data_IF_886918949809
#
_entry.id   IF_886918949809
#
_cell.length_a   1.000
_cell.length_b   1.000
_cell.length_c   1.000
_cell.angle_alpha   90.00
_cell.angle_beta   90.00
_cell.angle_gamma   90.00
#
_symmetry.space_group_name_H-M   'P 1'
#
loop_
_entity.id
_entity.type
_entity.pdbx_description
1 polymer ?
#
# COMPACT_ATOMS: atom_id res chain seq x y z
N UNK A 1 -47.00 -57.36 51.64
CA UNK A 1 -46.65 -59.10 51.65
C UNK A 1 -45.62 -59.70 50.23
N UNK A 2 -44.89 -60.53 51.30
CA UNK A 2 -43.78 -61.44 50.18
C UNK A 2 -44.28 -62.21 49.07
N UNK A 3 -43.45 -61.73 47.98
CA UNK A 3 -42.18 -63.04 48.10
C UNK A 3 -41.53 -62.67 46.72
N UNK A 4 -40.03 -62.78 47.05
CA UNK A 4 -38.89 -63.14 46.32
C UNK A 4 -39.33 -64.87 45.01
N UNK A 5 -38.79 -64.96 44.08
CA UNK A 5 -37.77 -65.93 43.81
C UNK A 5 -38.02 -65.84 41.82
N UNK A 6 -36.59 -66.10 41.67
CA UNK A 6 -35.68 -65.59 40.54
C UNK A 6 -35.71 -67.18 39.63
N UNK A 7 -35.00 -67.29 38.51
CA UNK A 7 -35.04 -68.52 37.46
C UNK A 7 -34.79 -68.36 35.98
N UNK A 8 -33.66 -67.34 35.22
CA UNK A 8 -32.93 -68.67 34.93
C UNK A 8 -33.14 -69.23 33.60
N UNK A 9 -32.85 -67.88 32.03
CA UNK A 9 -31.99 -67.78 31.20
C UNK A 9 -32.80 -68.85 30.51
N UNK A 10 -32.84 -68.28 28.91
CA UNK A 10 -32.58 -68.85 27.36
C UNK A 10 -33.56 -69.84 27.07
N UNK A 11 -33.59 -69.62 25.30
CA UNK A 11 -32.87 -68.99 24.24
C UNK A 11 -33.58 -68.23 23.13
N UNK A 12 -32.97 -67.78 22.86
CA UNK A 12 -32.95 -67.15 20.75
C UNK A 12 -34.16 -67.48 20.08
N UNK A 13 -34.16 -66.13 19.88
CA UNK A 13 -35.10 -65.58 18.33
C UNK A 13 -35.18 -64.34 18.22
N UNK A 14 -34.93 -64.17 16.58
CA UNK A 14 -34.39 -62.96 15.95
C UNK A 14 -36.25 -62.00 16.19
N UNK A 15 -35.52 -60.50 16.65
CA UNK A 15 -35.93 -59.60 16.02
C UNK A 15 -35.26 -58.67 15.31
N UNK A 16 -36.18 -58.21 13.97
CA UNK A 16 -35.64 -57.38 13.12
C UNK A 16 -35.63 -55.87 13.94
N UNK A 17 -34.59 -55.48 14.21
CA UNK A 17 -34.73 -53.66 14.20
C UNK A 17 -34.30 -53.39 13.10
N UNK A 18 -35.22 -52.85 12.20
CA UNK A 18 -34.60 -51.40 11.26
C UNK A 18 -34.03 -50.30 12.02
N UNK A 19 -32.43 -50.45 11.78
CA UNK A 19 -31.73 -49.58 11.57
C UNK A 19 -31.96 -48.59 10.64
N UNK A 20 -32.86 -47.12 10.98
CA UNK A 20 -33.12 -46.10 10.66
C UNK A 20 -31.56 -45.19 10.67
N UNK A 21 -30.78 -45.48 9.38
CA UNK A 21 -29.47 -44.93 8.92
C UNK A 21 -29.79 -43.10 8.31
N UNK A 22 -29.86 -42.22 9.55
CA UNK A 22 -30.09 -41.24 9.15
C UNK A 22 -28.66 -40.45 8.51
N UNK A 23 -28.71 -40.78 7.48
CA UNK A 23 -27.74 -39.90 6.27
C UNK A 23 -27.27 -38.66 6.95
N UNK A 24 -26.06 -38.31 7.53
CA UNK A 24 -25.43 -37.10 8.17
C UNK A 24 -25.25 -36.98 6.74
N UNK A 25 -25.36 -36.09 6.20
CA UNK A 25 -25.01 -35.11 5.15
C UNK A 25 -24.19 -33.77 6.03
N UNK A 26 -22.93 -34.67 5.55
CA UNK A 26 -22.09 -33.59 5.55
C UNK A 26 -21.91 -32.35 4.95
N UNK A 27 -22.57 -31.60 5.27
CA UNK A 27 -23.05 -30.17 4.81
C UNK A 27 -21.40 -29.35 4.79
N UNK A 28 -21.42 -29.93 2.85
CA UNK A 28 -19.96 -29.64 2.59
C UNK A 28 -19.59 -28.60 2.45
N UNK A 29 -18.72 -27.82 3.53
CA UNK A 29 -17.92 -26.28 3.59
C UNK A 29 -18.26 -26.32 1.99
N UNK A 30 -19.11 -25.46 1.20
CA UNK A 30 -18.61 -25.23 -0.13
C UNK A 30 -17.27 -24.58 0.03
N UNK A 31 -16.60 -24.91 -0.98
CA UNK A 31 -15.13 -25.16 -1.23
C UNK A 31 -15.41 -23.26 -1.72
N UNK A 32 -15.71 -22.05 -1.28
CA UNK A 32 -15.80 -20.65 -1.35
C UNK A 32 -14.73 -20.77 -2.41
N UNK A 33 -14.76 -19.97 -3.46
CA UNK A 33 -13.88 -20.08 -4.62
C UNK A 33 -13.32 -19.53 -4.41
N UNK A 34 -12.27 -19.81 -3.71
CA UNK A 34 -11.04 -19.84 -3.92
C UNK A 34 -10.28 -19.11 -5.29
N UNK A 35 -10.82 -18.05 -5.62
CA UNK A 35 -10.47 -17.40 -6.74
C UNK A 35 -8.64 -17.12 -6.88
N UNK A 36 -8.45 -17.71 -7.52
CA UNK A 36 -6.82 -17.70 -7.35
C UNK A 36 -7.09 -16.56 -8.14
N UNK A 37 -5.87 -15.78 -7.02
CA UNK A 37 -5.41 -14.82 -7.44
C UNK A 37 -4.45 -14.82 -7.92
N UNK A 38 -4.05 -14.29 -9.43
CA UNK A 38 -3.38 -14.50 -10.43
C UNK A 38 -2.04 -14.47 -10.29
N UNK A 39 -1.72 -13.11 -9.20
CA UNK A 39 -0.74 -12.70 -8.44
C UNK A 39 -0.39 -13.41 -6.91
N UNK A 40 -0.34 -14.70 -6.33
CA UNK A 40 0.10 -15.08 -4.97
C UNK A 40 1.65 -15.22 -5.13
N UNK A 41 2.46 -13.90 -5.01
CA UNK A 41 3.64 -13.74 -4.79
C UNK A 41 4.10 -13.68 -3.77
N UNK A 42 3.09 -13.80 -2.35
CA UNK A 42 3.11 -13.55 -1.02
C UNK A 42 4.06 -11.88 -0.57
N UNK A 43 4.38 -11.09 -1.58
CA UNK A 43 4.66 -9.54 -1.25
C UNK A 43 3.75 -8.36 -1.16
N UNK A 44 3.66 -7.76 -0.55
CA UNK A 44 2.77 -6.90 0.19
C UNK A 44 1.82 -6.71 1.08
N UNK A 45 2.29 -7.59 2.23
CA UNK A 45 1.22 -8.15 3.26
C UNK A 45 0.69 -6.63 4.28
N UNK A 46 1.44 -5.37 4.01
CA UNK A 46 1.56 -4.26 4.15
C UNK A 46 1.50 -3.18 3.07
N UNK A 47 1.05 -1.89 2.86
CA UNK A 47 1.94 -1.44 1.99
C UNK A 47 3.52 -1.15 1.94
N UNK A 48 3.53 -1.00 0.81
CA UNK A 48 5.42 -1.13 0.40
C UNK A 48 5.52 0.80 1.09
N UNK A 49 7.27 0.70 1.94
CA UNK A 49 7.37 1.82 1.66
C UNK A 49 9.06 1.94 0.93
N UNK A 50 9.07 3.18 0.44
CA UNK A 50 10.59 3.55 -0.17
C UNK A 50 10.67 4.46 -0.37
N UNK A 51 11.28 4.47 -1.60
CA UNK A 51 11.80 5.83 -2.62
C UNK A 51 11.79 5.77 -3.76
N UNK A 52 11.22 6.50 -4.61
CA UNK A 52 11.01 6.72 -5.96
C UNK A 52 12.00 7.73 -6.45
N UNK A 53 12.63 8.05 -7.74
CA UNK A 53 13.19 9.17 -8.15
C UNK A 53 12.73 10.32 -8.86
N UNK A 54 11.59 9.91 -9.40
CA UNK A 54 10.79 10.64 -10.30
C UNK A 54 10.51 12.19 -9.90
N UNK A 55 9.24 12.35 -8.46
CA UNK A 55 9.38 13.45 -8.02
C UNK A 55 10.15 14.94 -8.18
N UNK A 56 11.34 14.39 -7.80
CA UNK A 56 12.57 15.43 -7.44
C UNK A 56 13.50 15.30 -8.83
N UNK A 57 13.86 13.79 -9.59
CA UNK A 57 15.17 13.87 -10.07
C UNK A 57 14.66 13.61 -11.74
N UNK A 58 13.26 13.22 -11.71
CA UNK A 58 12.70 13.06 -13.12
C UNK A 58 13.53 12.46 -14.19
N UNK A 59 13.83 12.54 -15.08
CA UNK A 59 14.87 11.55 -16.15
C UNK A 59 16.33 12.14 -15.69
N UNK A 60 16.42 13.06 -14.57
CA UNK A 60 18.26 13.65 -14.32
C UNK A 60 18.47 12.35 -13.38
N UNK A 61 18.53 11.34 -13.72
CA UNK A 61 19.58 9.72 -13.32
C UNK A 61 20.29 9.32 -13.21
N UNK A 62 21.18 8.60 -12.48
CA UNK A 62 22.11 8.02 -13.16
C UNK A 62 22.99 7.15 -11.61
N UNK A 63 23.51 5.99 -12.42
CA UNK A 63 23.94 5.17 -10.47
C UNK A 63 24.39 5.80 -9.48
N UNK A 64 25.43 6.82 -9.68
CA UNK A 64 25.79 7.43 -8.40
C UNK A 64 24.43 7.85 -7.75
N UNK A 65 23.47 8.60 -8.07
CA UNK A 65 22.47 9.71 -7.66
C UNK A 65 21.81 7.53 -6.73
N UNK A 66 21.29 6.89 -7.17
CA UNK A 66 20.57 5.23 -6.82
C UNK A 66 21.65 5.24 -5.74
N UNK A 67 22.85 4.89 -5.85
CA UNK A 67 23.81 4.23 -4.83
C UNK A 67 23.55 5.61 -3.24
N UNK A 68 23.90 6.62 -3.66
CA UNK A 68 24.07 7.53 -2.58
C UNK A 68 22.63 7.96 -1.75
N UNK A 69 21.58 7.96 -2.42
CA UNK A 69 20.36 7.30 -2.14
C UNK A 69 20.17 6.53 -1.31
N UNK A 70 20.85 5.38 -1.76
CA UNK A 70 20.24 4.05 -1.08
C UNK A 70 21.16 4.21 0.39
N UNK A 71 22.47 4.87 0.29
CA UNK A 71 23.47 4.81 1.55
C UNK A 71 22.91 5.99 2.74
N UNK A 72 21.92 6.93 1.83
CA UNK A 72 21.11 8.13 2.48
C UNK A 72 20.26 7.10 3.34
N UNK A 73 19.41 6.15 2.67
CA UNK A 73 18.08 5.50 3.50
C UNK A 73 19.07 5.06 4.52
N UNK A 74 19.75 4.36 4.65
CA UNK A 74 20.38 3.79 5.65
C UNK A 74 20.98 4.78 6.68
N UNK A 75 21.74 5.83 6.69
CA UNK A 75 22.92 6.81 7.54
C UNK A 75 21.21 7.39 8.16
N UNK A 76 20.39 7.85 7.69
CA UNK A 76 19.30 8.49 8.22
C UNK A 76 18.03 7.90 8.89
N UNK A 77 18.49 6.71 8.71
CA UNK A 77 18.00 5.75 9.52
C UNK A 77 16.51 5.33 9.00
N UNK A 78 15.97 5.87 8.08
CA UNK A 78 14.97 5.21 7.34
C UNK A 78 14.63 3.96 7.06
N UNK A 79 15.74 3.16 6.41
CA UNK A 79 15.59 2.15 6.11
C UNK A 79 15.09 1.29 7.40
N UNK A 80 15.67 1.57 8.75
CA UNK A 80 15.08 0.67 9.53
C UNK A 80 13.76 0.87 10.53
N UNK A 81 12.96 2.22 9.19
CA UNK A 81 11.48 2.72 9.81
C UNK A 81 10.80 1.52 9.03
N UNK A 82 11.25 1.11 7.86
CA UNK A 82 10.49 0.41 6.70
C UNK A 82 10.69 0.91 4.92
N UNK A 83 11.28 1.70 5.39
CA UNK A 83 11.84 2.33 3.74
C UNK A 83 12.98 1.88 2.91
N UNK A 84 12.44 0.48 2.15
CA UNK A 84 13.49 -0.69 2.07
C UNK A 84 13.40 -0.79 0.49
N UNK A 85 12.50 -0.25 -0.65
CA UNK A 85 12.78 -0.07 -1.68
C UNK A 85 13.42 1.48 -2.33
N UNK A 86 14.26 0.77 -3.16
CA UNK A 86 15.00 1.82 -3.93
C UNK A 86 14.90 1.80 -5.24
N UNK A 87 13.62 2.68 -5.77
CA UNK A 87 12.54 2.53 -7.18
C UNK A 87 13.56 3.53 -7.98
N UNK A 88 14.17 3.02 -8.99
CA UNK A 88 14.06 3.71 -10.41
C UNK A 88 13.11 3.65 -11.57
N UNK A 89 13.12 5.30 -11.61
CA UNK A 89 11.84 5.16 -12.29
C UNK A 89 11.89 5.68 -14.01
N UNK A 90 11.44 6.18 -14.77
CA UNK A 90 11.51 6.15 -16.51
C UNK A 90 13.22 6.46 -16.40
N UNK A 91 13.72 5.89 -17.75
CA UNK A 91 14.60 7.04 -18.56
C UNK A 91 16.02 6.37 -17.97
N UNK A 92 16.24 5.44 -17.54
CA UNK A 92 17.02 4.39 -16.80
C UNK A 92 17.64 3.62 -18.06
N UNK A 93 16.84 3.58 -19.14
CA UNK A 93 17.46 2.69 -20.27
C UNK A 93 18.03 3.00 -21.40
N UNK A 94 19.00 2.85 -22.08
CA UNK A 94 18.79 2.93 -23.72
C UNK A 94 17.65 3.26 -24.99
N UNK A 95 17.63 3.80 -25.69
CA UNK A 95 16.36 3.99 -26.48
C UNK A 95 16.07 2.76 -27.26
N UNK A 96 17.12 2.12 -27.55
CA UNK A 96 17.18 0.93 -27.92
C UNK A 96 17.40 -0.48 -27.65
N UNK A 97 16.37 -1.25 -27.51
CA UNK A 97 16.82 -2.75 -27.26
C UNK A 97 18.15 -3.47 -27.74
N UNK A 98 18.73 -4.17 -27.36
CA UNK A 98 20.05 -4.75 -28.17
C UNK A 98 19.43 -5.89 -29.25
N UNK A 99 20.20 -6.71 -29.83
CA UNK A 99 20.50 -7.40 -31.13
C UNK A 99 19.36 -8.57 -30.43
N UNK A 100 19.14 -8.87 -29.06
CA UNK A 100 18.36 -10.42 -28.84
C UNK A 100 17.15 -9.78 -28.42
N UNK A 101 16.81 -8.48 -28.36
CA UNK A 101 15.84 -8.03 -27.55
C UNK A 101 15.61 -7.30 -26.30
N UNK A 102 16.67 -7.33 -25.24
CA UNK A 102 16.75 -7.11 -24.45
C UNK A 102 16.65 -6.04 -24.12
N UNK A 103 16.28 -5.50 -23.30
CA UNK A 103 16.39 -3.71 -22.40
C UNK A 103 17.91 -3.29 -22.09
N UNK A 104 18.65 -2.31 -22.48
CA UNK A 104 20.28 -2.05 -21.87
C UNK A 104 20.09 -0.89 -20.93
N UNK A 105 20.84 -1.14 -20.30
CA UNK A 105 21.13 -0.23 -19.16
C UNK A 105 21.55 0.97 -20.21
N UNK A 106 21.30 2.36 -19.62
CA UNK A 106 21.23 3.66 -20.15
C UNK A 106 23.39 3.83 -19.77
N UNK A 107 24.35 3.30 -20.84
CA UNK A 107 25.52 2.91 -20.82
C UNK A 107 26.63 4.80 -19.81
N UNK A 108 25.67 5.54 -20.57
CA UNK A 108 25.91 6.92 -19.49
C UNK A 108 25.82 7.16 -18.12
N UNK A 109 24.68 6.80 -17.94
CA UNK A 109 23.87 6.90 -16.77
C UNK A 109 24.24 5.46 -15.67
N UNK A 110 24.57 4.27 -15.98
CA UNK A 110 24.51 3.21 -15.26
C UNK A 110 25.49 2.56 -16.11
N UNK A 111 26.72 2.66 -15.91
CA UNK A 111 27.89 2.06 -16.56
C UNK A 111 27.76 0.70 -15.97
N UNK A 112 27.64 0.38 -15.01
CA UNK A 112 28.39 -0.80 -14.26
C UNK A 112 26.99 -1.64 -14.58
N UNK A 113 25.89 -1.58 -15.47
CA UNK A 113 24.18 -1.69 -15.44
C UNK A 113 23.40 -2.26 -14.06
N UNK A 114 22.46 -2.53 -14.43
CA UNK A 114 21.63 -2.81 -13.13
C UNK A 114 21.71 -3.63 -12.60
N UNK A 115 22.14 -5.04 -12.90
CA UNK A 115 22.82 -5.74 -12.25
C UNK A 115 23.61 -5.56 -10.79
N UNK A 116 24.63 -4.56 -11.11
CA UNK A 116 25.82 -4.39 -10.42
C UNK A 116 24.90 -3.51 -9.33
N UNK A 117 24.07 -2.50 -9.76
CA UNK A 117 23.54 -1.31 -8.75
C UNK A 117 22.66 -2.67 -7.91
N UNK A 118 22.06 -3.35 -8.28
CA UNK A 118 21.13 -4.17 -7.44
C UNK A 118 21.88 -5.55 -6.34
N UNK A 119 22.90 -5.65 -6.80
CA UNK A 119 23.77 -6.01 -5.60
C UNK A 119 24.32 -5.24 -5.27
N UNK A 120 24.39 -3.97 -4.92
CA UNK A 120 25.22 -2.49 -4.05
C UNK A 120 23.72 -2.20 -3.34
N UNK A 121 23.00 -2.11 -3.80
CA UNK A 121 21.25 -1.78 -2.90
C UNK A 121 20.89 -3.28 -2.26
N UNK A 122 21.04 -4.49 -2.28
CA UNK A 122 20.83 -5.69 -1.72
C UNK A 122 22.17 -5.58 -0.36
N UNK A 123 23.59 -5.28 -0.95
CA UNK A 123 24.65 -5.08 -0.05
C UNK A 123 24.31 -4.12 1.55
N UNK A 124 23.69 -3.19 1.09
CA UNK A 124 22.98 -2.19 1.96
C UNK A 124 21.66 -2.54 2.78
N UNK A 125 21.14 -3.93 2.47
CA UNK A 125 19.96 -4.54 3.27
C UNK A 125 18.87 -4.13 2.77
N UNK A 126 18.64 -3.27 1.82
CA UNK A 126 17.70 -2.54 0.75
C UNK A 126 17.52 -3.28 -0.45
N UNK A 127 16.13 -3.29 -1.45
CA UNK A 127 15.83 -3.92 -1.99
C UNK A 127 15.61 -2.52 -3.56
N UNK A 128 16.00 -3.08 -4.68
CA UNK A 128 15.79 -2.24 -6.37
C UNK A 128 14.49 -2.36 -6.79
N UNK A 129 13.70 -1.58 -7.13
CA UNK A 129 12.66 -1.64 -7.73
C UNK A 129 13.40 -0.66 -9.71
N UNK A 130 12.36 -0.75 -10.38
CA UNK A 130 12.86 -0.24 -12.09
C UNK A 130 10.89 -0.16 -11.99
N UNK A 131 11.55 0.59 -13.73
CA UNK A 131 10.29 0.98 -13.99
C UNK A 131 10.18 0.23 -15.92
N UNK A 132 8.98 -0.33 -15.97
CA UNK A 132 8.67 0.04 -17.53
C UNK A 132 7.21 0.42 -17.42
N UNK A 133 6.60 0.10 -18.99
CA UNK A 133 5.47 0.25 -19.39
C UNK A 133 4.97 -0.78 -19.92
N UNK A 134 3.55 -0.65 -19.67
CA UNK A 134 2.22 -1.39 -20.90
C UNK A 134 2.53 -1.10 -21.59
N UNK A 135 3.25 -0.68 -22.67
CA UNK A 135 3.28 -0.13 -23.97
C UNK A 135 4.69 -0.37 -24.99
N UNK A 136 4.86 0.54 -25.81
CA UNK A 136 5.82 0.41 -27.02
C UNK A 136 6.92 0.93 -26.56
N UNK A 137 6.83 2.25 -25.64
CA UNK A 137 7.62 3.28 -25.02
C UNK A 137 6.79 3.28 -23.61
N UNK A 138 7.99 4.12 -22.74
CA UNK A 138 7.95 4.55 -21.81
C UNK A 138 7.48 5.97 -21.75
N UNK A 139 6.36 6.27 -20.68
CA UNK A 139 5.89 7.87 -20.78
C UNK A 139 6.94 8.94 -21.71
N UNK A 140 8.33 9.05 -21.33
CA UNK A 140 9.35 10.08 -21.34
C UNK A 140 9.84 9.40 -22.81
N UNK A 141 9.10 8.37 -23.56
CA UNK A 141 9.59 8.27 -24.78
C UNK A 141 11.52 7.53 -25.32
N UNK A 142 11.26 8.11 -23.74
CA UNK A 142 13.39 7.85 -23.31
C UNK A 142 14.01 6.31 -23.83
N UNK A 143 12.98 5.37 -23.54
CA UNK A 143 13.28 4.21 -23.97
C UNK A 143 12.15 3.71 -24.12
N UNK A 144 12.02 1.94 -24.63
CA UNK A 144 11.37 0.88 -24.61
C UNK A 144 10.36 0.67 -23.45
N UNK A 145 9.07 0.32 -24.10
CA UNK A 145 8.51 -0.69 -23.03
C UNK A 145 8.54 -1.80 -23.24
N UNK A 146 7.27 -2.68 -22.64
CA UNK A 146 7.65 -3.98 -22.37
C UNK A 146 6.45 -4.61 -23.28
N UNK A 147 5.58 -3.94 -23.75
CA UNK A 147 4.35 -4.75 -24.74
C UNK A 147 5.17 -5.54 -25.69
N UNK A 148 4.66 -6.84 -25.81
CA UNK A 148 5.04 -7.95 -26.75
C UNK A 148 6.07 -8.52 -26.06
N UNK A 149 6.97 -8.12 -25.26
CA UNK A 149 8.30 -8.45 -24.76
C UNK A 149 8.02 -8.70 -22.93
N UNK A 150 7.46 -9.12 -22.32
CA UNK A 150 6.86 -9.18 -20.92
C UNK A 150 7.57 -10.70 -20.59
N UNK A 151 7.59 -11.27 -21.11
CA UNK A 151 8.24 -12.55 -20.42
C UNK A 151 9.61 -12.37 -20.62
N UNK A 152 10.45 -11.41 -21.98
CA UNK A 152 11.72 -11.62 -21.66
C UNK A 152 12.50 -10.42 -21.00
N UNK A 153 11.42 -9.65 -20.65
CA UNK A 153 11.58 -8.19 -19.48
C UNK A 153 11.61 -8.64 -18.39
N UNK A 154 10.20 -9.18 -18.10
CA UNK A 154 10.47 -10.37 -16.30
C UNK A 154 11.58 -10.98 -16.33
N UNK A 155 12.02 -11.68 -17.17
CA UNK A 155 13.42 -12.86 -16.72
C UNK A 155 14.57 -12.02 -16.92
N UNK A 156 14.89 -10.66 -17.49
CA UNK A 156 15.73 -9.63 -17.56
C UNK A 156 15.97 -8.87 -15.87
N UNK A 157 14.73 -8.29 -15.87
CA UNK A 157 14.58 -8.41 -14.30
C UNK A 157 14.68 -9.18 -13.03
N UNK A 158 14.42 -10.54 -13.18
CA UNK A 158 14.75 -11.05 -12.05
C UNK A 158 16.22 -11.91 -12.50
N UNK A 159 16.89 -11.81 -13.69
CA UNK A 159 18.51 -12.16 -13.78
C UNK A 159 19.16 -10.93 -12.76
N UNK A 160 18.66 -10.13 -13.14
CA UNK A 160 19.17 -8.44 -12.63
C UNK A 160 19.12 -8.36 -10.98
N UNK A 161 17.98 -9.55 -10.54
CA UNK A 161 18.20 -8.87 -9.26
C UNK A 161 16.61 -8.28 -8.48
N UNK A 162 16.01 -7.97 -9.79
CA UNK A 162 15.30 -6.52 -9.48
C UNK A 162 13.83 -7.08 -8.37
N UNK A 163 13.15 -6.49 -7.50
CA UNK A 163 12.42 -6.77 -6.15
C UNK A 163 10.99 -5.84 -6.39
N UNK A 164 11.10 -5.08 -7.72
CA UNK A 164 9.83 -4.20 -7.33
C UNK A 164 9.64 -3.35 -9.33
N UNK A 165 8.39 -3.92 -9.51
CA UNK A 165 8.21 -2.91 -11.07
C UNK A 165 7.28 -2.38 -10.75
N UNK A 166 7.34 -0.75 -11.14
CA UNK A 166 6.31 0.00 -11.35
C UNK A 166 6.12 0.32 -12.56
N UNK A 167 5.09 -0.85 -13.75
CA UNK A 167 4.50 -0.78 -14.98
C UNK A 167 3.08 -0.01 -15.19
N UNK A 168 3.96 1.19 -16.01
CA UNK A 168 3.14 2.33 -16.45
C UNK A 168 1.90 1.66 -17.71
N UNK A 169 1.24 2.52 -18.14
CA UNK A 169 -0.10 2.50 -19.39
C UNK A 169 0.46 3.66 -20.62
N UNK A 170 1.32 4.32 -20.60
CA UNK A 170 1.76 5.11 -22.01
C UNK A 170 1.94 4.67 -23.15
N UNK A 171 1.81 4.64 -24.49
CA UNK A 171 2.12 4.26 -25.85
C UNK A 171 1.18 2.43 -26.32
N UNK A 172 0.47 2.41 -25.50
CA UNK A 172 -0.58 1.11 -25.73
C UNK A 172 -0.56 1.17 -27.17
N UNK A 173 -1.28 -0.07 -27.18
CA UNK A 173 -2.28 -0.41 -28.35
C UNK A 173 -3.08 0.00 -28.86
N UNK A 174 -3.74 0.90 -27.43
CA UNK A 174 -5.22 1.07 -27.76
C UNK A 174 -6.26 0.13 -27.10
N UNK A 175 -5.23 -1.38 -26.48
CA UNK A 175 -5.77 -2.84 -25.71
C UNK A 175 -6.11 -2.10 -24.27
N UNK A 176 -6.88 -2.52 -24.18
CA UNK A 176 -7.47 -2.29 -22.27
C UNK A 176 -6.51 -2.86 -21.15
N UNK A 177 -6.05 -1.86 -19.83
CA UNK A 177 -5.40 -2.15 -19.14
C UNK A 177 -5.71 -3.89 -18.02
N UNK A 178 -6.84 -4.12 -18.54
CA UNK A 178 -7.36 -5.41 -17.89
C UNK A 178 -6.98 -6.55 -18.88
N UNK A 179 -6.51 -6.05 -20.11
CA UNK A 179 -5.95 -7.26 -20.95
C UNK A 179 -4.63 -7.46 -21.11
N UNK A 180 -3.85 -6.11 -21.36
CA UNK A 180 -2.21 -6.19 -20.94
C UNK A 180 -2.00 -6.28 -19.79
N UNK A 181 -2.24 -5.73 -18.55
CA UNK A 181 -1.48 -5.97 -17.03
C UNK A 181 -1.25 -7.69 -16.59
N UNK A 182 -2.23 -8.61 -17.07
CA UNK A 182 -2.35 -10.11 -16.32
C UNK A 182 -1.48 -10.60 -17.60
N UNK A 183 -1.19 -10.19 -18.87
CA UNK A 183 0.16 -11.00 -19.40
C UNK A 183 1.74 -10.55 -18.76
N UNK A 184 1.83 -9.11 -18.11
CA UNK A 184 3.16 -9.23 -17.19
C UNK A 184 2.95 -9.76 -16.45
N UNK A 185 2.24 -9.55 -15.54
CA UNK A 185 1.24 -10.56 -13.93
C UNK A 185 1.63 -12.19 -14.17
N UNK A 186 1.36 -12.90 -15.47
CA UNK A 186 2.16 -14.05 -15.62
C UNK A 186 3.16 -13.80 -16.02
N UNK A 187 3.97 -13.27 -16.96
CA UNK A 187 5.30 -13.20 -16.94
C UNK A 187 6.19 -13.22 -15.46
N UNK A 188 5.98 -12.43 -15.06
CA UNK A 188 6.34 -12.14 -13.22
C UNK A 188 6.69 -13.28 -12.60
N UNK A 189 5.31 -14.12 -12.65
CA UNK A 189 4.72 -14.96 -11.75
C UNK A 189 5.85 -16.12 -12.42
N UNK A 190 6.18 -16.67 -13.19
CA UNK A 190 6.90 -17.45 -14.44
C UNK A 190 8.37 -17.48 -13.85
N UNK A 191 9.07 -15.89 -13.43
CA UNK A 191 10.42 -15.49 -13.68
C UNK A 191 10.82 -16.14 -12.28
N UNK A 192 11.96 -16.11 -12.11
CA UNK A 192 12.83 -16.94 -11.34
C UNK A 192 12.82 -16.47 -10.09
N UNK A 193 12.15 -15.25 -9.84
CA UNK A 193 12.03 -13.95 -8.47
C UNK A 193 10.99 -13.75 -8.18
N UNK A 194 10.17 -13.80 -7.48
CA UNK A 194 9.30 -12.69 -6.51
C UNK A 194 9.52 -11.47 -7.11
N UNK A 195 8.76 -10.76 -7.39
CA UNK A 195 8.78 -8.77 -7.90
C UNK A 195 7.71 -8.78 -7.20
N UNK A 196 7.54 -7.61 -6.94
CA UNK A 196 6.34 -6.73 -6.01
C UNK A 196 6.09 -5.77 -7.54
N UNK A 197 4.79 -5.90 -7.53
CA UNK A 197 4.23 -5.70 -8.76
C UNK A 197 3.08 -4.46 -8.70
N UNK A 198 3.49 -3.03 -8.98
CA UNK A 198 3.14 -1.87 -8.68
C UNK A 198 2.69 -1.34 -10.30
N UNK A 199 0.97 -1.19 -10.75
CA UNK A 199 0.19 -0.78 -11.38
C UNK A 199 0.03 0.64 -11.75
N UNK A 200 0.31 1.28 -12.51
CA UNK A 200 0.72 2.55 -12.73
C UNK A 200 -0.54 2.68 -13.65
N UNK A 201 -1.52 2.67 -14.31
CA UNK A 201 -2.82 3.03 -15.27
C UNK A 201 -3.86 4.23 -15.03
N UNK A 202 -3.23 4.58 -13.73
CA UNK A 202 -3.70 5.92 -13.15
C UNK A 202 -5.39 6.04 -13.01
N UNK A 203 -5.86 4.75 -12.66
CA UNK A 203 -7.43 4.42 -11.98
C UNK A 203 -8.12 4.31 -13.36
N UNK A 204 -7.56 4.30 -14.62
CA UNK A 204 -8.31 3.45 -15.96
C UNK A 204 -9.02 2.37 -15.97
N UNK A 205 -9.98 2.01 -16.34
CA UNK A 205 -10.77 1.36 -15.79
C UNK A 205 -11.28 0.56 -14.31
N UNK A 206 -10.92 1.67 -13.13
CA UNK A 206 -11.12 1.38 -12.17
C UNK A 206 -10.47 0.11 -11.50
N UNK A 207 -9.17 0.13 -11.33
CA UNK A 207 -8.32 -0.71 -10.75
C UNK A 207 -8.42 -1.06 -9.54
N UNK A 208 -9.12 -1.06 -8.48
CA UNK A 208 -9.47 -1.23 -7.70
C UNK A 208 -10.31 -2.45 -7.57
N UNK A 209 -11.25 -2.45 -8.74
CA UNK A 209 -12.16 -4.08 -8.74
C UNK A 209 -11.47 -5.00 -9.44
N UNK A 210 -10.14 -5.25 -9.98
CA UNK A 210 -9.31 -6.07 -10.83
C UNK A 210 -7.95 -6.14 -10.54
N UNK A 211 -7.55 -4.93 -9.78
CA UNK A 211 -6.06 -4.88 -9.78
C UNK A 211 -5.40 -6.02 -8.53
N UNK A 212 -6.08 -6.22 -7.09
CA UNK A 212 -5.73 -7.21 -6.64
C UNK A 212 -5.55 -8.44 -6.92
N UNK A 213 -6.23 -8.88 -8.23
CA UNK A 213 -5.93 -9.96 -8.59
C UNK A 213 -4.44 -10.15 -9.14
N UNK A 214 -3.69 -9.35 -9.63
CA UNK A 214 -2.84 -8.76 -11.18
C UNK A 214 -1.64 -8.22 -10.09
N UNK A 215 -1.70 -7.60 -9.33
CA UNK A 215 -0.73 -6.68 -9.05
C UNK A 215 -0.94 -6.69 -7.32
N UNK A 216 0.15 -5.81 -6.72
CA UNK A 216 -0.11 -5.87 -4.85
C UNK A 216 -0.18 -4.41 -5.02
N UNK A 217 -0.22 -3.16 -5.46
CA UNK A 217 -0.52 -2.32 -5.74
C UNK A 217 -1.20 -1.69 -6.70
N UNK A 218 -1.76 -0.74 -7.26
CA UNK A 218 -2.47 0.05 -8.84
C UNK A 218 -2.70 1.54 -8.47
N UNK A 219 -2.12 2.48 -9.17
CA UNK A 219 -2.44 3.95 -9.13
C UNK A 219 -3.88 4.09 -9.22
N UNK A 220 -4.77 4.93 -8.46
CA UNK A 220 -5.85 4.84 -8.40
C UNK A 220 -6.64 6.46 -9.22
N UNK A 221 -5.22 7.13 -9.40
CA UNK A 221 -5.63 8.50 -10.01
C UNK A 221 -3.94 8.94 -10.93
N UNK A 222 -4.43 9.96 -11.52
CA UNK A 222 -3.53 10.48 -12.16
C UNK A 222 -2.32 11.08 -11.16
N UNK A 223 -0.72 11.12 -11.82
CA UNK A 223 -0.11 12.15 -11.03
C UNK A 223 -0.26 12.95 -9.93
N UNK A 224 0.61 12.68 -9.16
CA UNK A 224 0.31 13.70 -7.79
C UNK A 224 1.41 15.23 -8.27
N UNK A 225 1.06 16.13 -7.69
CA UNK A 225 1.92 16.99 -7.57
C UNK A 225 2.40 18.41 -6.63
N UNK A 226 3.66 18.63 -6.54
CA UNK A 226 3.77 19.61 -5.14
C UNK A 226 2.84 20.80 -5.02
N UNK A 227 1.82 20.45 -4.42
CA UNK A 227 0.60 21.77 -4.22
C UNK A 227 -0.29 20.55 -3.52
N UNK A 228 -0.95 21.48 -2.45
CA UNK A 228 -2.13 21.45 -1.62
C UNK A 228 -3.42 20.68 -2.62
N UNK A 229 -3.82 21.36 -3.39
CA UNK A 229 -4.86 21.66 -4.43
C UNK A 229 -4.69 19.75 -4.88
N UNK A 230 -3.31 19.75 -5.92
CA UNK A 230 -3.37 18.41 -6.59
C UNK A 230 -3.23 16.99 -5.22
N UNK A 231 -2.65 17.33 -4.21
CA UNK A 231 -2.32 16.26 -3.04
C UNK A 231 -4.42 15.96 -2.57
N UNK A 232 -4.66 17.05 -1.82
CA UNK A 232 -6.40 16.91 -1.43
C UNK A 232 -6.90 16.13 -3.25
N UNK A 233 -7.07 16.29 -4.18
CA UNK A 233 -7.29 15.89 -5.59
C UNK A 233 -7.42 14.20 -4.87
N UNK A 234 -5.91 14.24 -4.96
CA UNK A 234 -5.35 12.22 -5.13
C UNK A 234 -6.31 11.84 -4.47
N UNK A 235 -6.13 12.50 -2.82
CA UNK A 235 -6.29 11.54 -1.46
C UNK A 235 -7.87 11.76 -1.47
N UNK A 236 -8.94 12.33 -2.40
CA UNK A 236 -10.41 12.51 -2.59
C UNK A 236 -10.92 11.02 -3.57
N UNK A 237 -10.18 10.92 -4.42
CA UNK A 237 -10.05 10.57 -5.67
C UNK A 237 -10.25 9.00 -4.95
N UNK A 238 -8.78 8.60 -4.35
CA UNK A 238 -8.35 7.26 -3.73
C UNK A 238 -9.22 6.97 -2.32
N UNK A 239 -10.04 7.83 -2.04
CA UNK A 239 -11.19 7.46 -1.03
C UNK A 239 -12.05 6.51 -1.26
N UNK A 240 -12.42 6.89 -2.35
CA UNK A 240 -13.76 6.20 -3.16
C UNK A 240 -13.61 4.83 -3.12
N UNK A 241 -12.20 4.26 -3.29
CA UNK A 241 -11.59 2.86 -3.47
C UNK A 241 -11.32 2.06 -1.86
N UNK A 242 -11.86 2.24 -0.69
CA UNK A 242 -10.86 2.25 0.52
C UNK A 242 -11.60 0.92 0.82
N UNK A 243 -12.60 0.45 0.49
CA UNK A 243 -12.79 -1.24 0.61
C UNK A 243 -12.36 -2.00 -0.02
N UNK A 244 -11.60 -1.86 -1.26
CA UNK A 244 -11.15 -2.54 -2.39
C UNK A 244 -9.21 -3.13 -2.04
N UNK A 245 -8.79 -2.49 -0.84
CA UNK A 245 -7.65 -2.31 0.08
C UNK A 245 -7.59 -3.17 0.86
N UNK A 246 -6.15 -4.07 0.62
CA UNK A 246 -6.16 -5.44 1.89
C UNK A 246 -4.94 -5.95 1.84
N UNK A 247 -4.38 -6.76 2.65
CA UNK A 247 -2.85 -7.17 2.64
C UNK A 247 -3.17 -7.86 1.07
N UNK A 248 -2.03 -7.67 0.51
CA UNK A 248 -1.14 -8.18 -0.61
C UNK A 248 -1.76 -7.33 -1.89
N UNK A 249 -2.54 -6.57 -1.89
CA UNK A 249 -3.25 -5.49 -3.06
C UNK A 249 -3.39 -4.00 -2.18
N UNK A 250 -3.30 -3.05 -2.61
CA UNK A 250 -3.49 -1.40 -1.90
C UNK A 250 -3.74 -0.38 -2.96
N UNK A 251 -4.59 0.69 -3.14
CA UNK A 251 -4.73 1.62 -3.62
C UNK A 251 -3.47 2.54 -3.74
N UNK A 252 -3.15 3.09 -4.31
CA UNK A 252 -1.93 4.16 -4.26
C UNK A 252 -2.12 5.00 -4.95
N UNK A 253 -2.65 6.08 -3.99
CA UNK A 253 -2.91 7.55 -4.49
C UNK A 253 -1.75 8.07 -4.98
N UNK A 254 -0.79 7.73 -5.08
CA UNK A 254 0.76 8.08 -5.87
C UNK A 254 1.61 8.35 -4.55
N UNK A 255 3.16 8.76 -5.01
CA UNK A 255 4.34 9.07 -4.07
C UNK A 255 4.20 10.19 -3.54
N UNK A 256 4.79 10.32 -2.27
CA UNK A 256 4.72 11.41 -1.23
C UNK A 256 5.86 12.49 -1.36
N UNK A 257 4.75 14.10 -1.48
CA UNK A 257 5.76 15.33 -2.18
C UNK A 257 6.38 15.45 -1.16
N UNK A 258 6.53 14.78 0.53
CA UNK A 258 7.06 15.54 1.45
C UNK A 258 8.44 16.16 1.12
N UNK A 259 8.49 17.28 1.06
CA UNK A 259 10.44 17.75 1.45
C UNK A 259 10.64 18.52 -0.21
N UNK A 260 9.82 18.70 -1.20
CA UNK A 260 9.96 18.86 -2.28
C UNK A 260 10.00 20.39 -2.31
N UNK A 261 9.01 21.05 -1.46
CA UNK A 261 8.97 22.62 -1.21
C UNK A 261 8.12 23.41 -1.77
N UNK A 262 6.84 22.88 -2.15
CA UNK A 262 5.43 23.33 -3.25
C UNK A 262 4.70 23.40 -1.43
N UNK A 263 4.53 22.77 -0.78
CA UNK A 263 3.42 22.75 0.00
C UNK A 263 4.36 23.36 1.57
N UNK A 264 3.62 23.61 2.62
CA UNK A 264 3.82 24.23 4.01
C UNK A 264 3.99 23.04 4.50
N UNK A 265 4.84 22.98 5.66
CA UNK A 265 5.02 22.30 6.74
C UNK A 265 3.44 21.24 7.53
N UNK A 266 2.55 22.01 7.65
CA UNK A 266 1.38 21.29 7.55
C UNK A 266 0.57 20.88 6.98
N UNK A 267 1.08 21.14 5.82
CA UNK A 267 0.27 20.67 4.22
C UNK A 267 0.70 18.87 4.24
N UNK A 268 2.37 19.28 4.61
CA UNK A 268 3.10 17.50 4.05
C UNK A 268 2.58 16.83 5.48
N UNK A 269 2.48 17.66 6.89
CA UNK A 269 1.54 16.98 8.13
C UNK A 269 0.50 16.39 7.48
N UNK A 270 -0.70 16.88 7.07
CA UNK A 270 -1.56 16.15 6.47
C UNK A 270 -1.41 15.52 5.14
N UNK A 271 -0.79 15.12 4.28
CA UNK A 271 -0.23 14.68 3.25
C UNK A 271 0.28 13.39 3.83
N UNK A 272 1.16 13.20 4.64
CA UNK A 272 1.76 12.03 5.14
C UNK A 272 0.93 11.60 5.94
N UNK A 273 -0.25 11.96 6.79
CA UNK A 273 -1.16 11.65 8.00
C UNK A 273 -2.27 11.28 6.39
N UNK A 274 -2.97 11.37 5.62
CA UNK A 274 -3.67 10.87 4.94
C UNK A 274 -3.09 9.55 4.28
N UNK A 275 -2.17 10.00 3.24
CA UNK A 275 -1.62 8.35 2.82
C UNK A 275 -1.01 7.43 4.04
N UNK A 276 -0.59 7.38 5.23
CA UNK A 276 -0.82 6.77 6.26
C UNK A 276 -2.33 5.87 6.50
N UNK A 277 -2.77 6.79 7.02
CA UNK A 277 -3.98 6.49 7.40
C UNK A 277 -5.32 5.75 6.07
N UNK A 278 -4.80 5.98 5.03
CA UNK A 278 -5.37 5.13 3.56
C UNK A 278 -4.31 3.69 3.45
N UNK A 279 -3.88 3.58 4.18
CA UNK A 279 -2.95 2.60 3.35
C UNK A 279 -1.90 2.58 2.05
N UNK A 280 -1.52 3.27 2.14
CA UNK A 280 -1.41 3.52 0.41
C UNK A 280 0.58 3.26 0.55
N UNK A 281 1.17 3.24 -0.56
CA UNK A 281 2.70 3.43 -0.55
C UNK A 281 3.07 4.32 0.16
N UNK A 282 4.06 4.36 0.80
CA UNK A 282 4.96 5.45 1.71
C UNK A 282 6.11 5.31 0.62
N UNK A 283 5.98 5.76 -0.61
CA UNK A 283 7.17 6.05 -1.41
C UNK A 283 7.57 7.36 -1.84
N UNK A 284 8.53 7.97 -1.23
CA UNK A 284 9.28 9.19 -0.45
C UNK A 284 9.68 9.62 -2.39
N UNK A 285 9.53 10.98 -2.44
CA UNK A 285 9.32 11.56 -3.83
C UNK A 285 10.66 12.68 -3.88
N UNK A 286 11.14 13.09 -2.80
CA UNK A 286 12.02 13.91 -2.55
C UNK A 286 13.65 13.54 -2.37
N UNK A 287 14.57 14.49 -2.03
CA UNK A 287 15.98 13.88 -2.38
C UNK A 287 16.37 14.02 -1.03
N UNK A 288 16.41 12.16 -0.33
CA UNK A 288 16.76 12.13 1.05
C UNK A 288 18.07 12.37 0.84
N UNK A 289 18.93 12.47 -0.13
CA UNK A 289 20.41 12.64 0.98
C UNK A 289 20.25 14.15 1.19
N UNK A 290 19.61 14.93 1.20
CA UNK A 290 19.32 16.16 1.78
C UNK A 290 18.19 16.74 2.11
N UNK A 291 17.43 16.24 3.13
CA UNK A 291 16.49 16.33 3.75
C UNK A 291 17.08 17.67 4.73
N UNK A 292 15.24 18.58 4.95
CA UNK A 292 15.60 19.19 5.97
C UNK A 292 15.56 18.08 7.59
N UNK A 293 15.47 18.81 8.52
CA UNK A 293 15.14 18.33 9.85
C UNK A 293 13.29 18.30 10.07
N UNK A 294 12.81 19.30 9.42
CA UNK A 294 11.36 19.00 9.20
C UNK A 294 10.57 18.02 8.71
N UNK A 295 11.26 17.74 7.23
CA UNK A 295 11.18 16.64 6.18
C UNK A 295 11.20 15.38 7.22
N UNK A 296 12.42 14.99 7.88
CA UNK A 296 12.97 13.97 8.37
C UNK A 296 12.02 13.75 9.33
N UNK A 297 11.50 14.66 9.89
CA UNK A 297 10.39 14.70 11.46
C UNK A 297 9.11 13.89 11.05
N UNK A 298 8.67 13.85 9.47
CA UNK A 298 7.49 14.41 9.58
C UNK A 298 7.70 12.48 8.68
N UNK A 299 8.63 12.17 7.88
CA UNK A 299 8.53 11.05 7.17
C UNK A 299 8.89 9.80 8.28
N UNK A 300 9.98 10.34 9.68
CA UNK A 300 10.30 9.67 10.24
C UNK A 300 9.28 8.93 11.45
N UNK A 301 8.04 9.55 11.18
CA UNK A 301 7.10 9.25 12.86
C UNK A 301 6.46 8.17 12.70
N UNK A 302 7.49 7.17 13.95
CA UNK A 302 7.15 6.07 13.66
C UNK A 302 5.72 5.39 13.82
N UNK A 303 5.12 6.17 14.49
CA UNK A 303 3.50 5.83 15.19
C UNK A 303 2.63 6.55 13.97
N UNK A 304 2.65 7.23 12.94
CA UNK A 304 2.04 7.35 11.82
C UNK A 304 2.08 5.97 11.20
N UNK A 305 3.90 5.97 10.72
CA UNK A 305 3.98 4.65 9.97
C UNK A 305 3.51 3.52 10.35
N UNK A 306 3.23 3.16 11.95
CA UNK A 306 2.54 1.71 12.22
C UNK A 306 0.84 1.75 12.70
N UNK A 307 0.50 2.92 11.83
CA UNK A 307 -1.17 2.81 11.33
C UNK A 307 -1.22 2.54 9.74
N UNK A 308 0.07 2.99 8.88
CA UNK A 308 -0.18 2.29 7.61
C UNK A 308 0.02 0.94 7.53
N UNK A 309 0.83 0.97 8.62
CA UNK A 309 1.70 -0.64 8.44
C UNK A 309 0.75 -1.81 9.31
N UNK A 310 -0.33 -1.16 9.74
CA UNK A 310 -1.32 -2.32 11.22
C UNK A 310 -1.49 -3.22 9.97
N UNK A 311 -1.46 -4.77 10.73
CA UNK A 311 -1.80 -5.61 10.05
C UNK A 311 -3.13 -6.25 10.29
N UNK A 312 -4.12 -5.13 10.68
CA UNK A 312 -5.24 -5.45 10.47
C UNK A 312 -5.80 -5.07 8.97
N UNK A 313 -4.98 -4.33 8.07
CA UNK A 313 -4.50 -3.57 6.76
C UNK A 313 -5.85 -3.04 6.39
N UNK A 314 -6.46 -2.25 6.70
CA UNK A 314 -7.65 -1.51 6.33
C UNK A 314 -7.70 -0.40 6.23
N UNK A 315 -8.20 0.48 4.97
CA UNK A 315 -7.57 1.40 4.79
C UNK A 315 -8.74 2.36 4.98
N UNK A 316 -8.39 3.25 5.56
CA UNK A 316 -9.57 4.30 6.64
C UNK A 316 -10.48 5.12 5.75
N UNK A 317 -11.51 5.65 5.62
CA UNK A 317 -12.17 6.19 4.81
C UNK A 317 -12.98 7.52 5.31
N UNK A 318 -13.01 8.43 4.71
CA UNK A 318 -14.32 9.75 5.27
C UNK A 318 -15.35 9.58 5.62
N UNK A 319 -15.29 9.69 6.93
CA UNK A 319 -16.39 9.20 7.68
C UNK A 319 -17.64 10.47 8.14
N UNK A 320 -16.78 12.06 7.59
CA UNK A 320 -17.65 13.11 7.80
C UNK A 320 -16.85 14.09 7.17
N UNK A 321 -17.97 14.99 6.18
CA UNK A 321 -17.08 16.10 5.86
C UNK A 321 -18.46 17.34 5.97
N UNK A 322 -17.43 18.04 6.45
CA UNK A 322 -18.50 18.94 6.91
C UNK A 322 -18.00 21.03 6.28
N UNK A 323 -18.16 21.30 5.57
CA UNK A 323 -17.34 22.34 4.55
C UNK A 323 -15.94 21.93 4.05
N UNK A 324 -15.23 22.44 4.77
CA UNK A 324 -13.73 21.87 4.90
C UNK A 324 -13.43 21.34 5.98
N UNK A 325 -13.80 20.93 7.06
CA UNK A 325 -13.97 20.36 7.59
C UNK A 325 -14.33 18.43 7.58
N UNK A 326 -12.97 17.88 8.06
CA UNK A 326 -13.15 16.15 7.76
C UNK A 326 -13.01 15.45 9.03
N UNK A 327 -13.13 14.25 8.83
CA UNK A 327 -13.24 12.82 9.80
C UNK A 327 -13.15 12.09 9.12
N UNK A 328 -11.91 11.47 9.17
CA UNK A 328 -11.28 10.10 8.72
C UNK A 328 -11.30 9.19 9.60
N UNK A 329 -11.64 7.62 9.66
CA UNK A 329 -11.39 6.73 10.81
C UNK A 329 -11.31 5.20 9.91
N UNK A 330 -10.66 4.40 10.57
CA UNK A 330 -10.39 2.95 10.01
C UNK A 330 -10.09 2.18 11.56
N UNK A 331 -10.31 1.41 11.50
CA UNK A 331 -10.83 -0.06 12.29
C UNK A 331 -8.92 0.01 12.39
N UNK A 332 -8.14 -0.62 13.38
CA UNK A 332 -7.03 -1.08 13.48
C UNK A 332 -6.58 -2.45 14.29
N UNK A 333 -5.66 -3.22 14.36
CA UNK A 333 -5.87 -4.34 14.81
C UNK A 333 -5.90 -3.92 16.72
N UNK A 334 -5.89 -4.98 17.46
CA UNK A 334 -6.71 -5.00 18.62
C UNK A 334 -8.19 -3.75 19.40
N UNK A 335 -8.97 -4.02 18.58
CA UNK A 335 -10.24 -3.15 18.29
C UNK A 335 -9.39 -1.49 18.84
N UNK A 336 -8.52 -1.09 18.14
CA UNK A 336 -8.27 0.37 18.08
C UNK A 336 -8.85 1.20 16.83
N UNK A 337 -8.73 2.54 16.45
CA UNK A 337 -9.63 3.07 15.95
C UNK A 337 -8.17 4.44 15.40
N UNK A 338 -8.04 4.11 14.50
CA UNK A 338 -7.34 5.04 13.60
C UNK A 338 -7.72 6.74 13.04
N UNK A 339 -8.14 7.61 13.69
CA UNK A 339 -8.92 9.28 13.54
C UNK A 339 -7.92 9.82 13.11
N UNK A 340 -8.53 10.70 11.88
CA UNK A 340 -7.38 11.63 11.39
C UNK A 340 -8.51 13.08 11.05
N UNK A 341 -8.25 13.97 12.12
CA UNK A 341 -9.00 15.40 11.61
C UNK A 341 -8.15 16.53 10.46
N UNK A 342 -9.20 17.28 9.83
CA UNK A 342 -7.90 17.76 8.95
C UNK A 342 -9.07 19.12 8.41
N UNK A 343 -8.30 20.27 9.27
CA UNK A 343 -9.26 21.33 8.56
C UNK A 343 -8.32 21.85 7.51
N UNK A 344 -9.22 21.91 5.93
CA UNK A 344 -8.93 22.36 4.98
C UNK A 344 -9.23 24.08 4.90
N UNK A 345 -9.85 24.97 6.03
CA UNK A 345 -10.17 25.95 5.82
C UNK A 345 -9.44 26.72 6.11
N UNK A 346 -9.44 28.50 5.70
CA UNK A 346 -8.47 29.00 5.52
C UNK A 346 -8.09 30.37 7.19
N UNK A 347 -8.87 29.11 8.06
CA UNK A 347 -8.98 29.77 9.46
C UNK A 347 -8.73 28.66 10.40
N UNK A 348 -8.53 28.96 11.80
CA UNK A 348 -8.60 28.17 12.74
C UNK A 348 -10.22 27.18 13.20
N UNK A 349 -10.42 26.52 12.63
CA UNK A 349 -11.56 25.51 13.56
C UNK A 349 -11.81 24.10 14.80
N UNK A 350 -12.18 24.34 15.00
CA UNK A 350 -12.28 23.24 15.95
C UNK A 350 -13.19 21.77 15.29
N UNK A 351 -13.09 20.71 15.25
CA UNK A 351 -13.59 19.42 14.59
C UNK A 351 -14.33 18.74 15.95
N UNK A 352 -15.22 17.79 15.80
CA UNK A 352 -15.60 17.20 16.77
C UNK A 352 -15.98 15.64 16.24
N UNK A 353 -15.28 14.50 16.59
CA UNK A 353 -15.47 13.57 15.94
C UNK A 353 -16.59 12.88 17.35
N UNK A 354 -17.71 12.22 16.61
CA UNK A 354 -18.24 11.67 17.62
C UNK A 354 -18.70 10.13 17.76
N UNK A 355 -18.58 9.34 18.34
CA UNK A 355 -17.91 7.75 18.56
C UNK A 355 -19.21 7.04 17.71
N UNK A 356 -19.93 7.47 17.56
CA UNK A 356 -20.48 6.74 16.52
C UNK A 356 -20.23 7.09 14.65
N UNK A 357 -19.61 8.24 14.39
CA UNK A 357 -19.15 8.26 13.37
C UNK A 357 -17.87 7.32 12.52
N UNK A 358 -17.29 6.95 14.23
CA UNK A 358 -15.74 6.57 14.04
C UNK A 358 -15.40 4.87 14.25
N UNK A 359 -17.07 4.29 14.55
CA UNK A 359 -17.43 2.61 14.72
C UNK A 359 -17.01 2.53 16.15
N UNK A 360 -16.90 3.79 17.04
CA UNK A 360 -17.02 3.37 18.55
C UNK A 360 -18.33 3.52 19.46
N UNK A 361 -18.79 2.39 20.09
CA UNK A 361 -20.29 2.56 20.63
C UNK A 361 -20.02 3.85 22.06
N UNK A 362 -20.89 4.64 21.61
CA UNK A 362 -20.89 5.95 22.33
C UNK A 362 -20.71 6.09 24.04
N UNK A 363 -20.82 4.95 24.57
CA UNK A 363 -20.69 5.18 26.05
C UNK A 363 -19.20 4.68 26.23
N UNK A 364 -18.91 4.32 25.64
CA UNK A 364 -17.23 3.81 25.54
C UNK A 364 -16.26 4.94 25.70
N UNK A 365 -15.43 4.25 26.97
CA UNK A 365 -14.27 5.08 27.85
C UNK A 365 -12.90 4.67 26.99
N UNK A 366 -12.59 5.73 26.65
CA UNK A 366 -10.99 5.89 25.41
C UNK A 366 -10.43 6.66 25.62
N UNK A 367 -9.43 6.26 25.47
CA UNK A 367 -7.75 6.63 25.24
C UNK A 367 -7.36 7.09 24.31
N UNK A 368 -6.88 7.90 23.99
CA UNK A 368 -6.59 8.60 22.85
C UNK A 368 -4.80 9.30 22.97
N UNK A 369 -4.47 8.71 22.02
CA UNK A 369 -3.03 8.73 21.70
C UNK A 369 -2.92 10.09 20.75
N UNK A 370 -2.35 10.96 20.68
CA UNK A 370 -1.80 12.06 19.13
C UNK A 370 -0.25 11.43 19.19
N UNK A 371 -0.73 11.11 17.47
CA UNK A 371 0.53 10.77 17.06
C UNK A 371 1.88 11.76 16.69
N UNK A 372 1.52 13.06 16.15
CA UNK A 372 2.27 13.94 16.18
C UNK A 372 2.79 14.37 17.41
N UNK A 373 1.80 14.64 18.35
CA UNK A 373 2.84 15.31 19.64
C UNK A 373 3.16 14.57 20.54
N UNK A 374 3.37 13.01 19.96
CA UNK A 374 3.73 11.54 20.41
C UNK A 374 2.98 11.96 22.24
N UNK A 375 2.47 12.26 22.40
CA UNK A 375 1.49 12.01 23.95
C UNK A 375 0.45 11.19 24.22
N UNK A 376 0.30 10.35 24.87
CA UNK A 376 -1.13 10.02 25.23
C UNK A 376 -2.03 11.14 26.10
N UNK A 377 -3.21 11.62 25.18
CA UNK A 377 -3.93 12.61 26.31
C UNK A 377 -4.62 12.35 27.85
N UNK A 378 -4.26 12.85 28.89
CA UNK A 378 -4.64 12.98 29.81
C UNK A 378 -5.92 12.43 30.29
N UNK A 379 -7.46 12.91 29.71
CA UNK A 379 -8.47 13.09 29.85
C UNK A 379 -8.81 11.73 29.11
N UNK A 380 -9.49 10.87 29.81
CA UNK A 380 -10.74 9.93 29.15
C UNK A 380 -11.66 10.01 27.85
N UNK A 381 -12.23 9.64 27.18
CA UNK A 381 -13.05 10.39 26.24
C UNK A 381 -13.94 9.41 26.32
N UNK A 382 -15.28 10.22 26.30
CA UNK A 382 -16.56 8.89 26.08
C UNK A 382 -17.62 10.26 25.33
N UNK A 383 -17.85 9.35 24.56
CA UNK A 383 -19.00 9.78 23.20
C UNK A 383 -18.19 10.50 22.06
N UNK A 384 -17.55 11.30 22.42
CA UNK A 384 -16.50 12.13 21.58
C UNK A 384 -15.25 13.22 22.04
N UNK A 385 -14.58 13.27 20.66
CA UNK A 385 -13.14 14.00 20.64
C UNK A 385 -13.15 15.15 20.09
N UNK A 386 -13.20 16.48 20.83
CA UNK A 386 -12.86 17.46 20.05
C UNK A 386 -11.62 17.74 20.11
N UNK A 387 -11.01 18.45 19.04
CA UNK A 387 -9.96 19.46 18.54
C UNK A 387 -10.04 20.07 17.96
N UNK A 388 -8.74 21.47 18.39
CA UNK A 388 -8.32 22.52 17.23
C UNK A 388 -7.34 22.67 16.64
N UNK A 389 -7.44 22.94 15.40
CA UNK A 389 -6.35 23.32 14.08
C UNK A 389 -6.25 24.14 13.11
N UNK A 390 -5.27 24.74 13.33
CA UNK A 390 -5.12 25.93 12.37
C UNK A 390 -5.47 25.40 11.11
N UNK A 391 -5.51 26.09 9.82
CA UNK A 391 -5.63 26.48 8.41
C UNK A 391 -4.83 25.11 8.08
N UNK A 392 -5.08 24.25 7.10
CA UNK A 392 -4.35 23.18 6.41
C UNK A 392 -3.60 22.48 7.23
N UNK A 393 -4.08 22.14 8.71
CA UNK A 393 -3.23 21.42 9.84
C UNK A 393 -4.61 20.39 9.94
N UNK A 394 -3.99 18.82 10.47
CA UNK A 394 -4.62 17.64 11.05
C UNK A 394 -4.00 17.73 12.63
N UNK A 395 -4.73 16.61 13.18
CA UNK A 395 -4.46 16.14 14.30
C UNK A 395 -4.96 14.84 14.33
N UNK A 396 -3.79 13.63 14.33
CA UNK A 396 -4.04 12.27 14.36
C UNK A 396 -3.73 11.47 15.42
N UNK A 397 -5.03 10.78 15.66
CA UNK A 397 -5.00 9.78 17.05
C UNK A 397 -5.00 8.32 16.32
N UNK A 398 -4.93 7.41 17.49
CA UNK A 398 -5.02 6.18 17.78
C UNK A 398 -5.86 6.46 19.03
N UNK A 399 -7.51 5.64 19.18
CA UNK A 399 -8.32 5.68 20.17
C UNK A 399 -8.06 4.39 20.26
N UNK A 400 -7.92 4.18 21.57
CA UNK A 400 -8.06 2.48 22.27
C UNK A 400 -9.44 2.75 22.80
N UNK A 401 -10.20 2.04 23.00
CA UNK A 401 -11.56 1.43 23.86
C UNK A 401 -10.84 0.98 25.31
N UNK A 402 -11.07 1.83 26.16
CA UNK A 402 -11.19 1.16 27.90
C UNK A 402 -11.79 0.53 27.97
N UNK A 403 -12.42 -0.74 28.58
CA UNK A 403 -13.30 -1.04 28.94
C UNK A 403 -12.37 -1.83 30.47
#
# INVERSE_FOLDING_TARGET
MRKKVGGSAVPTSMIVMAVMICSLKLMGVSASQLRRNLLANGLGVTPPMGWNSWNHFNCKIEEKTIKETADALVSTGLSKLGYNYVNIDDCWAEIARDVKGNLVAKKSAFPSGIKALADYVHSKGLKLGIYSDAGYFTCSKTMPGSLGHEEQDANTFAAWGIDYLKYDNCYNDGSNPTVRYPVMTRALMKASRPIFFSLCEWGDMHPALWGAKLGNSWRTTKDISDTWESMVSRADMNEFYAEYARPGGWNDPDMLEVGNGGMTKDEYVVHFSIWAISKAPLLLGCDVRNMTKETLEIVANKEVISVNQDPLGVQAKKVRLEGDLEIWAGPLSGYRVALLLINQGPSNNSITAQWEDVGIPPNTVVEARDLWEHKTLKTRFVGNLTATMNSHACKMYVLKPVS
#
